data_IF_453214586371
#
_entry.id   IF_453214586371
#
_cell.length_a   1.000
_cell.length_b   1.000
_cell.length_c   1.000
_cell.angle_alpha   90.00
_cell.angle_beta   90.00
_cell.angle_gamma   90.00
#
_symmetry.space_group_name_H-M   'P 1'
#
loop_
_entity.id
_entity.type
_entity.pdbx_description
1 polymer ?
#
# COMPACT_ATOMS: atom_id res chain seq x y z
N UNK A 1 -35.09 12.08 -20.70
CA UNK A 1 -34.36 11.70 -19.04
C UNK A 1 -33.47 10.75 -18.59
N UNK A 2 -32.37 10.98 -18.82
CA UNK A 2 -31.41 10.00 -18.07
C UNK A 2 -31.30 9.85 -17.01
N UNK A 3 -32.08 8.43 -16.85
CA UNK A 3 -32.03 7.95 -15.43
C UNK A 3 -31.12 6.80 -14.39
N UNK A 4 -29.65 7.68 -15.40
CA UNK A 4 -28.53 6.72 -15.02
C UNK A 4 -28.09 7.72 -13.52
N UNK A 5 -28.74 7.30 -12.49
CA UNK A 5 -27.83 8.12 -11.55
C UNK A 5 -26.38 7.89 -11.14
N UNK A 6 -25.59 8.12 -12.00
CA UNK A 6 -23.99 7.79 -11.84
C UNK A 6 -23.31 8.56 -10.81
N UNK A 7 -22.39 8.51 -10.37
CA UNK A 7 -21.90 9.25 -9.13
C UNK A 7 -21.22 10.41 -10.26
N UNK A 8 -21.29 11.51 -9.80
CA UNK A 8 -20.65 12.62 -10.61
C UNK A 8 -19.69 13.36 -9.09
N UNK A 9 -18.57 12.98 -9.49
CA UNK A 9 -17.26 13.14 -8.16
C UNK A 9 -17.00 14.54 -8.28
N UNK A 10 -17.08 15.04 -7.60
CA UNK A 10 -15.92 16.50 -7.78
C UNK A 10 -14.71 16.45 -7.73
N UNK A 11 -14.19 17.50 -8.48
CA UNK A 11 -12.41 17.61 -8.96
C UNK A 11 -11.75 17.28 -7.48
N UNK A 12 -12.12 17.38 -6.69
CA UNK A 12 -11.31 17.08 -5.40
C UNK A 12 -10.77 15.59 -5.20
N UNK A 13 -12.58 14.96 -5.24
CA UNK A 13 -12.39 13.25 -5.10
C UNK A 13 -11.56 12.96 -6.37
N UNK A 14 -12.13 13.34 -7.32
CA UNK A 14 -11.07 12.94 -8.27
C UNK A 14 -9.48 12.80 -8.20
N UNK A 15 -9.30 13.76 -7.90
CA UNK A 15 -7.67 14.29 -7.45
C UNK A 15 -7.45 13.39 -6.75
N UNK A 16 -8.11 13.23 -5.50
CA UNK A 16 -7.64 12.69 -4.12
C UNK A 16 -7.87 10.84 -4.87
N UNK A 17 -8.69 10.33 -5.56
CA UNK A 17 -8.50 9.29 -5.94
C UNK A 17 -7.36 8.54 -7.06
N UNK A 18 -6.89 9.66 -7.55
CA UNK A 18 -5.78 9.87 -9.19
C UNK A 18 -4.63 10.11 -7.94
N UNK A 19 -4.23 10.26 -7.20
CA UNK A 19 -3.29 10.52 -5.82
C UNK A 19 -3.20 9.40 -5.40
N UNK A 20 -4.53 8.67 -4.82
CA UNK A 20 -4.45 7.03 -4.06
C UNK A 20 -3.82 5.99 -5.20
N UNK A 21 -3.98 6.08 -6.54
CA UNK A 21 -3.83 5.39 -7.31
C UNK A 21 -1.93 5.58 -7.86
N UNK A 22 -1.89 6.50 -7.89
CA UNK A 22 -0.24 6.74 -7.96
C UNK A 22 0.84 6.68 -6.77
N UNK A 23 -0.20 6.42 -5.62
CA UNK A 23 1.04 6.62 -4.78
C UNK A 23 1.02 4.77 -4.16
N UNK A 24 -0.28 4.19 -4.33
CA UNK A 24 -0.42 2.76 -4.04
C UNK A 24 0.29 2.24 -5.17
N UNK A 25 0.20 2.52 -6.16
CA UNK A 25 1.05 1.92 -7.40
C UNK A 25 2.55 2.06 -7.17
N UNK A 26 3.12 3.45 -6.49
CA UNK A 26 4.51 3.35 -6.50
C UNK A 26 4.66 2.35 -5.16
N UNK A 27 4.04 2.24 -4.39
CA UNK A 27 4.33 1.25 -3.46
C UNK A 27 4.33 -0.11 -3.31
N UNK A 28 3.11 -0.03 -4.29
CA UNK A 28 2.84 -1.58 -4.58
C UNK A 28 4.02 -2.29 -5.49
N UNK A 29 4.78 -1.66 -6.36
CA UNK A 29 5.76 -1.79 -7.39
C UNK A 29 7.84 -1.90 -7.03
N UNK A 30 7.44 -1.16 -6.08
CA UNK A 30 8.99 -0.94 -5.08
C UNK A 30 8.64 -2.43 -4.30
N UNK A 31 7.11 -3.14 -3.53
CA UNK A 31 7.76 -4.08 -2.43
C UNK A 31 6.99 -5.46 -3.57
N UNK A 32 7.18 -5.47 -4.83
CA UNK A 32 6.95 -6.60 -5.64
C UNK A 32 9.14 -6.40 -6.08
N UNK A 33 9.29 -5.77 -6.54
CA UNK A 33 10.99 -5.50 -6.61
C UNK A 33 11.55 -6.29 -5.57
N UNK A 34 11.21 -5.54 -4.44
CA UNK A 34 12.05 -5.52 -3.31
C UNK A 34 11.71 -7.61 -2.45
N UNK A 35 10.13 -7.87 -2.76
CA UNK A 35 10.03 -8.97 -2.41
C UNK A 35 10.84 -10.21 -3.50
N UNK A 36 10.87 -9.82 -4.86
CA UNK A 36 11.77 -11.05 -5.57
C UNK A 36 13.07 -10.68 -5.44
N UNK A 37 13.35 -9.79 -4.99
CA UNK A 37 14.93 -9.72 -4.52
C UNK A 37 15.40 -10.41 -3.31
N UNK A 38 14.79 -10.06 -2.53
CA UNK A 38 14.92 -11.12 -1.47
C UNK A 38 14.59 -12.55 -1.41
N UNK A 39 13.77 -13.09 -2.46
CA UNK A 39 13.24 -14.48 -2.72
C UNK A 39 14.74 -15.04 -3.64
N UNK A 40 15.16 -14.42 -4.50
CA UNK A 40 15.89 -14.44 -5.45
C UNK A 40 17.67 -14.46 -4.73
N UNK A 41 17.72 -13.66 -4.19
CA UNK A 41 19.23 -13.29 -3.00
C UNK A 41 20.29 -14.08 -2.25
N UNK A 42 21.28 -14.38 -1.49
CA UNK A 42 21.56 -15.38 -0.65
C UNK A 42 21.13 -14.12 0.57
N UNK A 43 21.06 -15.29 1.65
CA UNK A 43 20.31 -14.72 2.83
C UNK A 43 21.52 -12.89 3.31
N UNK A 44 22.59 -13.39 3.07
CA UNK A 44 23.44 -12.06 4.09
C UNK A 44 22.95 -10.54 3.31
N UNK A 45 23.27 -11.22 1.95
CA UNK A 45 22.77 -9.69 0.47
C UNK A 45 21.58 -9.89 1.23
N UNK A 46 20.41 -9.96 0.76
CA UNK A 46 18.80 -10.22 1.38
C UNK A 46 19.01 -9.43 2.40
N UNK A 47 19.64 -9.71 3.82
CA UNK A 47 19.44 -8.58 5.28
C UNK A 47 19.88 -7.54 5.06
N UNK A 48 21.52 -7.45 4.06
CA UNK A 48 22.00 -6.42 4.33
C UNK A 48 20.98 -5.09 3.14
N UNK A 49 20.22 -5.71 2.52
CA UNK A 49 19.20 -4.60 1.92
C UNK A 49 18.27 -4.67 2.40
N UNK A 50 17.83 -5.14 2.98
CA UNK A 50 16.21 -4.59 4.05
C UNK A 50 16.77 -4.00 5.52
N UNK A 51 17.89 -4.08 5.99
CA UNK A 51 19.14 -3.30 7.12
C UNK A 51 19.85 -3.21 6.62
N UNK A 52 19.47 -1.78 6.11
CA UNK A 52 20.87 -1.36 5.42
C UNK A 52 21.95 -0.52 6.50
N UNK A 53 21.57 0.36 7.98
CA UNK A 53 22.26 0.53 8.80
C UNK A 53 22.91 -0.54 9.42
N UNK A 54 23.19 -1.89 9.25
CA UNK A 54 23.50 -2.89 9.59
C UNK A 54 24.78 -3.50 8.41
N UNK A 55 26.19 -2.49 8.71
CA UNK A 55 26.99 -2.89 8.42
C UNK A 55 27.65 -4.31 8.65
N UNK A 56 27.25 -5.27 8.06
CA UNK A 56 28.09 -6.38 7.85
C UNK A 56 29.23 -7.03 7.10
N UNK A 57 30.27 -6.93 6.94
CA UNK A 57 31.32 -8.06 6.19
C UNK A 57 30.40 -8.92 5.60
N UNK A 58 29.74 -8.68 4.65
CA UNK A 58 28.30 -9.78 4.35
C UNK A 58 29.06 -11.39 3.94
N UNK A 59 30.45 -10.74 3.29
CA UNK A 59 30.90 -12.31 2.80
C UNK A 59 31.39 -13.23 3.76
N UNK A 60 31.24 -12.59 5.53
CA UNK A 60 31.83 -13.58 6.47
C UNK A 60 30.91 -14.07 7.92
N UNK A 61 29.40 -13.43 7.29
CA UNK A 61 28.52 -14.20 8.17
C UNK A 61 27.79 -15.50 7.66
N UNK A 62 28.11 -16.27 8.05
CA UNK A 62 27.17 -17.48 8.04
C UNK A 62 26.26 -17.60 8.99
N UNK A 63 24.62 -17.61 8.47
CA UNK A 63 23.59 -17.61 8.51
C UNK A 63 23.03 -19.06 8.78
N UNK A 64 22.61 -19.56 9.67
CA UNK A 64 21.45 -20.57 10.00
C UNK A 64 20.90 -20.82 8.57
N UNK A 65 20.31 -21.95 8.18
CA UNK A 65 19.49 -21.98 7.01
C UNK A 65 18.57 -22.07 7.28
N UNK A 66 17.91 -22.27 8.89
CA UNK A 66 16.54 -21.71 9.14
C UNK A 66 16.31 -19.64 8.87
N UNK A 67 17.40 -19.47 9.25
CA UNK A 67 17.22 -17.75 9.07
C UNK A 67 17.13 -17.13 7.75
N UNK A 68 17.57 -18.04 6.39
CA UNK A 68 17.41 -17.85 4.89
C UNK A 68 15.96 -17.96 4.99
N UNK A 69 15.21 -19.19 5.22
CA UNK A 69 13.94 -19.44 5.11
C UNK A 69 13.13 -18.59 5.29
N UNK A 70 13.37 -17.90 6.71
CA UNK A 70 12.68 -16.78 7.21
C UNK A 70 12.62 -15.21 6.37
N UNK A 71 13.69 -15.10 5.95
CA UNK A 71 14.00 -13.92 5.20
C UNK A 71 13.28 -13.66 3.69
N UNK A 72 13.38 -15.28 3.44
CA UNK A 72 12.68 -15.93 1.47
C UNK A 72 11.19 -15.70 2.14
N UNK A 73 10.50 -15.89 3.36
CA UNK A 73 9.50 -15.91 3.95
C UNK A 73 8.51 -14.32 4.09
N UNK A 74 9.68 -13.74 4.48
CA UNK A 74 9.66 -12.31 4.68
C UNK A 74 9.49 -11.42 2.79
N UNK A 75 10.45 -12.01 2.08
CA UNK A 75 10.26 -11.58 0.21
C UNK A 75 8.77 -11.81 -0.28
N UNK A 76 8.93 -13.27 -0.05
CA UNK A 76 7.08 -13.32 -0.34
C UNK A 76 6.08 -12.42 -0.19
N UNK A 77 6.29 -12.80 1.29
CA UNK A 77 5.11 -11.38 2.33
C UNK A 77 5.11 -10.36 1.33
N UNK A 78 6.17 -9.69 1.34
CA UNK A 78 6.51 -8.12 0.37
C UNK A 78 5.81 -8.22 -1.03
N UNK A 79 6.13 -9.51 -1.91
CA UNK A 79 5.76 -9.68 -2.93
C UNK A 79 3.87 -9.72 -3.82
N UNK A 80 3.64 -10.97 -2.58
CA UNK A 80 1.71 -11.14 -2.47
C UNK A 80 1.67 -9.21 -2.60
N UNK A 81 1.81 -8.75 -1.32
CA UNK A 81 1.39 -7.39 -0.81
C UNK A 81 1.48 -6.67 -1.39
N UNK A 82 2.41 -6.28 -2.34
CA UNK A 82 2.47 -5.31 -4.04
C UNK A 82 2.11 -5.69 -4.46
N UNK A 83 1.70 -6.98 -5.14
CA UNK A 83 0.57 -7.42 -5.95
C UNK A 83 -0.71 -6.92 -5.81
N UNK A 84 -1.54 -7.12 -4.43
CA UNK A 84 -2.53 -7.04 -4.23
C UNK A 84 -2.80 -5.37 -3.90
N UNK A 85 -2.01 -4.59 -3.72
CA UNK A 85 -1.95 -3.49 -3.87
C UNK A 85 -1.97 -2.66 -5.58
N UNK A 86 -1.34 -3.19 -6.17
CA UNK A 86 -1.33 -3.15 -7.63
C UNK A 86 -2.23 -3.53 -8.14
N UNK A 87 -3.29 -4.61 -7.67
CA UNK A 87 -4.71 -5.23 -8.53
C UNK A 87 -5.70 -4.11 -8.13
N UNK A 88 -5.43 -3.31 -6.91
CA UNK A 88 -6.38 -2.66 -6.41
C UNK A 88 -6.25 -0.92 -7.06
N UNK A 89 -5.57 -0.89 -7.95
CA UNK A 89 -5.41 0.29 -8.44
C UNK A 89 -6.40 0.74 -9.51
N UNK A 90 -6.93 -0.05 -10.39
CA UNK A 90 -7.85 -0.46 -11.42
C UNK A 90 -9.34 0.27 -10.67
N UNK A 91 -9.63 -0.33 -9.69
CA UNK A 91 -10.55 -0.73 -8.83
C UNK A 91 -10.76 0.92 -7.96
N UNK A 92 -9.52 1.28 -8.08
CA UNK A 92 -9.69 2.27 -6.93
C UNK A 92 -9.82 3.94 -7.91
N UNK A 93 -9.50 3.77 -9.15
CA UNK A 93 -9.50 4.77 -10.07
C UNK A 93 -10.89 5.23 -10.63
N UNK A 94 -11.91 4.16 -10.37
CA UNK A 94 -13.33 3.94 -10.63
C UNK A 94 -13.88 4.08 -9.34
N UNK A 95 -13.29 4.55 -8.08
CA UNK A 95 -13.93 5.09 -6.92
C UNK A 95 -14.53 4.13 -6.07
N UNK A 96 -13.65 2.63 -5.94
CA UNK A 96 -14.09 1.35 -5.59
C UNK A 96 -13.65 1.71 -3.74
N UNK A 97 -14.78 2.35 -2.87
CA UNK A 97 -14.58 2.20 -1.34
C UNK A 97 -13.50 0.64 -0.73
N UNK A 98 -14.70 -0.42 -1.54
CA UNK A 98 -13.69 -1.66 -0.83
C UNK A 98 -12.53 -2.15 -1.36
N UNK A 99 -11.74 -1.47 -3.03
CA UNK A 99 -10.22 -1.95 -3.42
C UNK A 99 -9.40 -0.42 -2.53
N UNK A 100 -9.91 0.86 -1.80
CA UNK A 100 -9.38 2.08 -1.45
C UNK A 100 -8.95 1.34 0.33
N UNK A 101 -10.15 0.70 0.61
CA UNK A 101 -10.00 0.01 2.22
C UNK A 101 -8.72 -1.20 1.76
N UNK A 102 -9.06 -1.81 1.14
CA UNK A 102 -8.03 -2.95 0.57
C UNK A 102 -6.45 -3.15 0.90
N UNK A 103 -6.33 -1.71 -0.39
CA UNK A 103 -4.83 -1.53 -0.64
C UNK A 103 -4.34 -0.75 0.80
N UNK A 104 -5.53 0.21 1.45
CA UNK A 104 -5.21 1.02 2.68
C UNK A 104 -4.75 0.07 4.09
N UNK A 105 -5.42 -1.28 4.19
CA UNK A 105 -5.49 -2.21 4.83
C UNK A 105 -3.99 -2.86 4.57
N UNK A 106 -3.87 -3.52 3.53
CA UNK A 106 -2.41 -4.21 3.28
C UNK A 106 -1.41 -3.84 3.48
N UNK A 107 -1.01 -2.21 2.87
CA UNK A 107 0.01 -1.86 2.45
C UNK A 107 0.37 -1.09 3.75
N UNK A 108 -0.70 -0.43 4.20
CA UNK A 108 -0.46 0.18 5.73
C UNK A 108 -0.28 -0.63 6.81
N UNK A 109 -0.62 -1.85 6.78
CA UNK A 109 -0.22 -3.14 7.60
C UNK A 109 1.08 -3.33 7.65
N UNK A 110 1.62 -4.16 6.56
CA UNK A 110 3.17 -3.78 6.01
C UNK A 110 4.09 -3.09 6.43
N UNK A 111 3.79 -1.78 5.95
CA UNK A 111 4.63 -0.54 6.61
C UNK A 111 4.98 -0.14 7.34
N UNK A 112 3.77 -0.62 8.11
CA UNK A 112 4.04 -0.39 9.73
C UNK A 112 4.74 -1.40 10.60
N UNK A 113 4.29 -2.36 9.96
CA UNK A 113 5.27 -4.21 10.79
C UNK A 113 6.73 -3.54 10.11
N UNK A 114 7.06 -2.69 9.65
CA UNK A 114 8.50 -2.48 8.90
C UNK A 114 8.81 -1.10 9.68
N UNK A 115 8.05 -0.50 9.74
CA UNK A 115 7.98 0.81 10.95
C UNK A 115 8.53 0.01 12.16
N UNK A 116 7.66 -0.70 12.84
CA UNK A 116 8.06 -1.23 14.45
C UNK A 116 9.17 -2.02 14.47
N UNK A 117 9.40 -2.93 13.44
CA UNK A 117 10.67 -3.91 13.90
C UNK A 117 11.94 -3.44 13.15
N UNK A 118 12.14 -2.65 12.23
CA UNK A 118 13.14 -2.39 11.29
C UNK A 118 13.52 -0.73 11.51
N UNK A 119 12.95 0.11 11.50
CA UNK A 119 13.22 1.82 11.82
C UNK A 119 13.34 1.75 13.35
N UNK A 120 12.17 1.55 14.12
CA UNK A 120 12.65 1.85 15.89
C UNK A 120 13.23 0.72 16.28
N UNK A 121 13.75 0.02 15.61
CA UNK A 121 15.45 -1.11 16.22
C UNK A 121 16.30 -0.17 15.36
N UNK A 122 16.56 0.32 14.97
CA UNK A 122 17.77 1.31 14.43
C UNK A 122 18.39 0.35 13.20
N UNK A 123 17.64 -0.73 12.46
CA UNK A 123 18.08 -1.10 11.88
C UNK A 123 17.95 -0.86 9.86
N UNK A 124 17.87 0.53 9.97
CA UNK A 124 17.26 0.80 8.58
C UNK A 124 17.34 2.39 8.54
N UNK A 125 18.65 2.50 7.70
CA UNK A 125 19.13 4.06 6.86
C UNK A 125 18.01 4.57 6.63
N UNK A 126 17.63 5.63 6.58
CA UNK A 126 16.83 7.14 6.17
C UNK A 126 16.09 6.71 5.04
N UNK A 127 17.14 6.47 4.04
CA UNK A 127 16.97 6.37 2.65
C UNK A 127 17.03 5.50 2.10
N UNK A 128 16.08 4.11 1.36
CA UNK A 128 15.37 4.72 0.88
C UNK A 128 14.01 4.26 1.73
N UNK A 129 13.64 3.26 2.87
CA UNK A 129 12.85 2.93 4.07
C UNK A 129 11.77 4.25 3.93
N UNK A 130 12.14 5.83 4.85
CA UNK A 130 11.18 6.90 4.77
C UNK A 130 10.61 7.35 3.79
N UNK A 131 11.06 7.10 2.42
CA UNK A 131 10.40 7.56 1.76
C UNK A 131 9.23 6.64 0.99
N UNK A 132 9.25 5.56 1.58
CA UNK A 132 8.26 4.35 1.31
C UNK A 132 7.62 4.98 2.40
N UNK A 133 7.18 5.26 3.84
CA UNK A 133 6.68 5.47 4.40
C UNK A 133 6.15 6.54 4.35
N UNK A 134 6.44 7.53 4.14
CA UNK A 134 5.83 9.15 3.43
C UNK A 134 4.86 8.84 2.84
N UNK A 135 4.96 7.77 1.35
CA UNK A 135 4.11 7.24 0.07
C UNK A 135 3.28 6.80 0.77
N UNK A 136 3.18 5.98 1.96
CA UNK A 136 2.31 5.02 2.67
C UNK A 136 1.40 5.93 3.10
N UNK A 137 1.90 7.03 4.04
CA UNK A 137 0.98 7.58 5.01
C UNK A 137 -0.13 8.58 4.35
N UNK A 138 1.12 9.20 3.39
CA UNK A 138 0.11 9.95 2.13
C UNK A 138 -0.84 9.21 1.79
N UNK A 139 -0.42 8.08 0.94
CA UNK A 139 -1.70 7.10 0.42
C UNK A 139 -2.86 6.81 1.48
N UNK A 140 -2.84 6.96 2.91
CA UNK A 140 -3.65 6.27 3.16
C UNK A 140 -4.40 7.68 3.69
N UNK A 141 -3.91 8.85 3.76
CA UNK A 141 -4.88 9.82 4.07
C UNK A 141 -5.61 10.57 2.94
N UNK A 142 -4.73 10.24 1.72
CA UNK A 142 -5.59 10.50 0.77
C UNK A 142 -6.41 9.58 0.10
N UNK A 143 -6.30 8.26 0.64
CA UNK A 143 -7.66 7.00 0.72
C UNK A 143 -8.94 7.29 1.59
N UNK A 144 -8.47 7.54 2.62
CA UNK A 144 -9.47 7.94 3.71
C UNK A 144 -10.22 9.50 3.27
N UNK A 145 -9.50 10.35 2.67
CA UNK A 145 -10.49 11.17 2.48
C UNK A 145 -11.29 10.90 1.28
N UNK A 146 -11.31 10.01 0.20
CA UNK A 146 -11.75 10.02 -0.76
C UNK A 146 -13.03 9.10 -0.62
N UNK A 147 -12.49 8.00 0.69
CA UNK A 147 -13.65 7.03 0.99
C UNK A 147 -14.84 7.71 1.24
N UNK A 148 -14.69 9.20 2.30
CA UNK A 148 -15.39 9.56 3.13
C UNK A 148 -16.32 10.19 2.39
N UNK A 149 -15.40 11.18 0.69
CA UNK A 149 -16.41 12.11 0.03
C UNK A 149 -17.09 10.60 -0.87
N UNK A 150 -16.95 9.81 -1.02
CA UNK A 150 -17.70 8.91 -1.73
C UNK A 150 -19.13 8.58 -0.62
N UNK A 151 -18.60 8.00 0.16
CA UNK A 151 -20.04 7.70 1.26
C UNK A 151 -21.02 8.77 1.62
N UNK A 152 -20.74 10.04 1.81
CA UNK A 152 -21.52 10.95 1.76
C UNK A 152 -22.47 10.60 0.30
N UNK A 153 -21.60 11.18 -1.05
CA UNK A 153 -22.69 11.18 -2.29
C UNK A 153 -23.35 9.94 -1.98
N UNK A 154 -23.05 8.81 -1.93
CA UNK A 154 -23.87 7.44 -1.72
C UNK A 154 -24.90 7.92 -0.63
N UNK A 155 -24.82 8.06 0.44
CA UNK A 155 -26.01 8.83 1.26
C UNK A 155 -27.00 9.52 0.60
N UNK A 156 -26.54 10.30 -0.33
CA UNK A 156 -27.40 11.64 -0.41
C UNK A 156 -27.87 11.13 -1.96
N UNK A 157 -27.46 10.45 -2.68
CA UNK A 157 -27.79 9.23 -3.26
C UNK A 157 -29.30 8.43 -2.98
N UNK A 158 -29.46 7.82 -1.98
CA UNK A 158 -30.18 6.73 -1.87
C UNK A 158 -31.36 7.60 -0.68
N UNK A 159 -30.94 9.26 -0.20
CA UNK A 159 -32.29 9.84 -0.02
C UNK A 159 -33.01 10.61 -0.67
N UNK A 160 -32.03 11.11 -1.50
CA UNK A 160 -32.85 12.09 -2.88
C UNK A 160 -33.60 10.99 -3.66
N UNK A 161 -33.51 9.28 -3.82
CA UNK A 161 -34.26 7.96 -4.57
C UNK A 161 -35.55 8.08 -3.89
N UNK A 162 -35.24 8.39 -2.43
CA UNK A 162 -36.75 8.02 -1.28
C UNK A 162 -37.23 8.78 -1.42
N UNK A 163 -37.50 10.17 -1.90
CA UNK A 163 -38.42 11.15 -1.78
C UNK A 163 -38.93 11.82 -3.05
N UNK A 164 -38.37 11.23 -4.25
CA UNK A 164 -38.61 10.67 -5.71
C UNK A 164 -39.79 9.70 -5.81
N UNK A 165 -39.73 8.40 -5.12
CA UNK A 165 -40.69 7.67 -4.81
C UNK A 165 -42.00 8.30 -3.90
N UNK A 166 -41.71 9.07 -3.13
CA UNK A 166 -43.09 9.21 -1.96
C UNK A 166 -43.95 10.39 -2.70
N UNK A 167 -43.17 11.07 -3.69
CA UNK A 167 -44.89 11.87 -4.07
C UNK A 167 -45.44 11.31 -5.67
#
# INVERSE_FOLDING_TARGET
MDTSGSRKYNPQTILMLRVSVALWGAWGLMHVFAGVAALSEDTPIAIEKIADAVHHNSASIEYPAVAGAIIKRQGFNLLWAGCVTLCCMVPIWHGSNFAIFLAALIGGLTELGRFLFLDLAGFVNFLPGTILTIICVTAIVASVGASLQIAAMDTELVINARQTNLG
#
